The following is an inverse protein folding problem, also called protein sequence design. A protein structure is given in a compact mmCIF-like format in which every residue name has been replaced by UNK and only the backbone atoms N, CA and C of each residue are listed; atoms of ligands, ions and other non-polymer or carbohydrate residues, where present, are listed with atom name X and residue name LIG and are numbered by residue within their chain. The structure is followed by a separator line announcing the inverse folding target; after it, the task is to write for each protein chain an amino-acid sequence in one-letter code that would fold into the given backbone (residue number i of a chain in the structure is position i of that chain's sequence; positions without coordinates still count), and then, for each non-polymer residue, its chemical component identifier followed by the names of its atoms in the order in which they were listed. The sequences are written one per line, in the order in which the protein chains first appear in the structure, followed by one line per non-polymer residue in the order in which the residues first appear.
data_IF_450548330918
#
_entry.id   IF_450548330918
#
_cell.length_a   1.000
_cell.length_b   1.000
_cell.length_c   1.000
_cell.angle_alpha   90.00
_cell.angle_beta   90.00
_cell.angle_gamma   90.00
#
_symmetry.space_group_name_H-M   'P 1'
#
loop_
_entity.id
_entity.type
_entity.pdbx_description
1 polymer ?
#
# COMPACT_ATOMS: atom_id res chain seq x y z
N UNK A 1 22.90 24.40 -39.30
CA UNK A 1 21.31 24.31 -38.88
C UNK A 1 21.17 23.40 -37.61
N UNK A 2 21.12 24.20 -36.18
CA UNK A 2 21.08 23.00 -35.41
C UNK A 2 19.44 22.63 -35.16
N UNK A 3 19.64 20.80 -35.03
CA UNK A 3 18.24 20.53 -35.00
C UNK A 3 17.18 20.98 -33.73
N UNK A 4 15.91 21.14 -33.67
CA UNK A 4 14.95 21.61 -32.63
C UNK A 4 15.26 20.37 -31.78
N UNK A 5 15.06 21.02 -30.42
CA UNK A 5 15.00 19.62 -29.43
C UNK A 5 13.90 18.62 -29.52
N UNK A 6 14.43 17.75 -29.42
CA UNK A 6 13.14 16.69 -29.79
C UNK A 6 12.29 17.12 -28.48
N UNK A 7 10.91 17.15 -28.29
CA UNK A 7 9.62 17.30 -27.45
C UNK A 7 10.10 15.80 -26.19
N UNK A 8 10.68 16.90 -24.97
CA UNK A 8 10.83 15.60 -23.83
C UNK A 8 9.34 14.69 -23.99
N UNK A 9 9.65 13.20 -23.45
CA UNK A 9 8.70 12.77 -23.82
C UNK A 9 7.63 13.31 -22.68
N UNK A 10 6.17 13.02 -22.63
CA UNK A 10 5.51 13.65 -21.76
C UNK A 10 5.24 12.44 -20.81
N UNK A 11 5.84 12.69 -19.52
CA UNK A 11 5.47 11.84 -18.60
C UNK A 11 4.22 11.60 -18.37
N UNK A 12 3.74 10.22 -18.19
CA UNK A 12 2.24 10.16 -17.99
C UNK A 12 1.90 10.87 -16.62
N UNK A 13 0.95 11.49 -16.51
CA UNK A 13 0.69 12.12 -15.68
C UNK A 13 0.43 11.10 -14.12
N UNK A 14 0.85 11.71 -12.80
CA UNK A 14 1.03 11.03 -12.30
C UNK A 14 -0.37 10.57 -11.53
N UNK A 15 -0.93 9.04 -11.06
CA UNK A 15 -1.52 9.02 -10.22
C UNK A 15 -2.49 9.55 -9.05
N UNK A 16 -3.57 10.41 -8.72
CA UNK A 16 -4.45 10.81 -8.13
C UNK A 16 -4.24 9.92 -6.61
N UNK A 17 -3.39 10.33 -5.42
CA UNK A 17 -2.87 10.07 -4.33
C UNK A 17 -3.87 9.29 -3.65
N UNK A 18 -5.74 9.63 -4.06
CA UNK A 18 -7.00 8.97 -3.79
C UNK A 18 -7.00 7.55 -4.49
N UNK A 19 -6.60 7.17 -5.50
CA UNK A 19 -6.32 6.01 -6.30
C UNK A 19 -5.42 4.91 -5.30
N UNK A 20 -4.12 5.50 -4.79
CA UNK A 20 -3.13 5.28 -4.17
C UNK A 20 -3.97 4.44 -2.61
N UNK A 21 -4.45 5.62 -2.09
CA UNK A 21 -5.27 5.60 -0.81
C UNK A 21 -6.65 4.45 -0.65
N UNK A 22 -7.23 4.54 -1.71
CA UNK A 22 -8.39 3.36 -2.01
C UNK A 22 -7.57 2.14 -2.06
N UNK A 23 -6.79 1.58 -2.77
CA UNK A 23 -6.33 -0.05 -2.66
C UNK A 23 -5.81 -0.08 -0.97
N UNK A 24 -4.94 1.11 -0.52
CA UNK A 24 -4.49 0.98 1.07
C UNK A 24 -5.93 0.53 2.00
N UNK A 25 -6.27 1.48 1.45
CA UNK A 25 -8.14 1.68 2.47
C UNK A 25 -8.47 -0.12 2.07
N UNK A 26 -8.78 -0.36 1.31
CA UNK A 26 -9.21 -2.04 0.70
C UNK A 26 -8.56 -3.18 1.77
N UNK A 27 -6.86 -2.52 1.58
CA UNK A 27 -6.02 -3.77 2.02
C UNK A 27 -6.51 -3.72 3.31
N UNK A 28 -6.19 -2.57 3.98
CA UNK A 28 -6.42 -2.25 5.86
C UNK A 28 -7.86 -2.88 6.48
N UNK A 29 -8.70 -2.97 5.40
CA UNK A 29 -10.21 -2.80 5.74
C UNK A 29 -10.26 -4.54 6.24
N UNK A 30 -10.69 -5.05 7.63
CA UNK A 30 -11.28 -6.33 7.65
C UNK A 30 -12.59 -7.04 7.20
N UNK A 31 -13.46 -5.94 6.66
CA UNK A 31 -14.44 -6.57 5.91
C UNK A 31 -14.26 -6.54 4.66
N UNK A 32 -12.77 -6.78 3.60
CA UNK A 32 -12.65 -7.14 2.66
C UNK A 32 -12.11 -8.40 2.83
N UNK A 33 -12.47 -9.25 2.20
CA UNK A 33 -12.00 -10.35 2.27
C UNK A 33 -10.33 -10.85 1.13
N UNK A 34 -9.60 -11.55 1.99
CA UNK A 34 -8.34 -11.65 1.23
C UNK A 34 -8.60 -12.16 -0.02
N UNK A 35 -9.17 -12.75 -0.60
CA UNK A 35 -9.25 -12.60 -1.93
C UNK A 35 -9.25 -11.63 -2.65
N UNK A 36 -10.29 -10.61 -2.46
CA UNK A 36 -10.52 -9.33 -2.97
C UNK A 36 -9.21 -8.44 -2.91
N UNK A 37 -8.07 -8.81 -1.64
CA UNK A 37 -7.35 -8.22 -1.36
C UNK A 37 -5.94 -8.74 -2.41
N UNK A 38 -6.17 -9.87 -2.70
CA UNK A 38 -4.88 -10.59 -3.92
C UNK A 38 -4.92 -9.61 -5.14
N UNK A 39 -5.93 -9.44 -5.30
CA UNK A 39 -6.06 -8.35 -6.66
C UNK A 39 -5.59 -6.88 -6.55
N UNK A 40 -5.14 -6.30 -5.15
CA UNK A 40 -4.69 -5.41 -4.91
C UNK A 40 -2.89 -5.59 -4.48
N UNK A 41 -2.43 -6.71 -4.95
CA UNK A 41 -1.29 -6.48 -4.56
C UNK A 41 -0.30 -7.71 -5.44
N UNK A 42 0.99 -6.95 -6.02
CA UNK A 42 1.42 -7.39 -7.19
C UNK A 42 2.06 -8.91 -7.15
N UNK A 43 2.10 -9.68 -7.67
CA UNK A 43 1.73 -11.02 -8.00
C UNK A 43 1.60 -11.61 -6.87
N UNK A 44 0.41 -11.26 -5.78
CA UNK A 44 -0.25 -11.93 -4.71
C UNK A 44 -0.92 -13.15 -4.97
N UNK A 45 -1.28 -14.24 -4.21
CA UNK A 45 -1.64 -15.48 -5.16
C UNK A 45 -2.86 -15.77 -3.87
N UNK A 46 -3.48 -16.64 -4.22
CA UNK A 46 -4.58 -17.69 -3.49
C UNK A 46 -3.98 -17.44 -1.52
N UNK A 47 -2.64 -18.05 -1.97
CA UNK A 47 -1.74 -18.31 -0.24
C UNK A 47 -1.84 -17.47 0.29
N UNK A 48 -1.62 -15.62 -0.12
CA UNK A 48 -1.31 -14.78 0.53
C UNK A 48 -2.22 -13.82 0.75
N UNK A 49 -3.80 -14.64 0.49
CA UNK A 49 -5.34 -13.98 1.05
C UNK A 49 -5.49 -13.93 2.40
N UNK A 50 -4.93 -15.53 2.75
CA UNK A 50 -5.06 -16.21 4.43
C UNK A 50 -4.36 -15.05 5.04
N UNK A 51 -2.86 -14.50 4.64
CA UNK A 51 -1.96 -13.47 5.30
C UNK A 51 -3.22 -12.15 5.46
N UNK A 52 -3.86 -11.55 4.22
CA UNK A 52 -4.09 -10.62 4.21
C UNK A 52 -5.45 -10.48 4.76
N UNK A 53 -6.22 -11.33 5.03
CA UNK A 53 -7.39 -11.22 5.92
C UNK A 53 -6.81 -11.40 7.10
N UNK A 54 -5.50 -12.07 7.64
CA UNK A 54 -5.23 -12.01 9.23
C UNK A 54 -4.77 -10.41 9.44
N UNK A 55 -4.25 -9.42 8.25
CA UNK A 55 -3.50 -8.22 8.36
C UNK A 55 -4.59 -7.07 8.42
N UNK A 56 -6.04 -7.18 7.93
CA UNK A 56 -6.85 -6.79 8.67
C UNK A 56 -7.71 -7.05 9.61
N UNK A 57 -7.51 -7.79 9.85
CA UNK A 57 -8.35 -8.22 10.99
C UNK A 57 -7.56 -8.36 12.93
N UNK A 58 -5.95 -8.34 12.26
CA UNK A 58 -5.46 -7.61 13.34
C UNK A 58 -4.74 -6.76 13.35
N UNK A 59 -5.20 -5.54 12.37
CA UNK A 59 -5.35 -3.90 12.68
C UNK A 59 -6.66 -3.58 13.91
N UNK A 60 -7.85 -4.50 13.07
CA UNK A 60 -8.82 -4.36 14.09
C UNK A 60 -9.43 -4.67 15.29
N UNK A 61 -8.44 -5.92 15.32
CA UNK A 61 -8.33 -6.61 16.87
C UNK A 61 -7.61 -5.44 17.94
N UNK A 62 -5.93 -5.29 17.24
CA UNK A 62 -5.07 -4.09 17.86
C UNK A 62 -5.66 -2.53 18.21
N UNK A 63 -7.51 -2.48 17.48
CA UNK A 63 -7.94 -1.44 17.80
C UNK A 63 -7.50 -0.05 17.20
N UNK A 64 -6.75 -0.44 15.89
CA UNK A 64 -5.83 0.60 15.00
C UNK A 64 -6.85 1.54 13.93
N UNK A 65 -8.41 1.03 13.47
CA UNK A 65 -9.17 1.32 12.87
C UNK A 65 -9.84 2.50 13.29
N UNK A 66 -10.48 4.25 12.78
CA UNK A 66 -10.48 3.40 11.63
C UNK A 66 -8.87 4.15 11.24
N UNK A 67 -7.98 3.68 10.19
CA UNK A 67 -6.81 4.41 9.84
C UNK A 67 -7.06 4.66 8.92
N UNK A 68 -6.11 6.65 8.84
CA UNK A 68 -6.31 7.67 8.31
C UNK A 68 -4.62 7.26 7.50
N UNK A 69 -5.33 6.91 6.00
CA UNK A 69 -3.88 7.55 5.00
C UNK A 69 -3.96 8.20 3.97
N UNK A 70 -2.63 8.82 4.54
CA UNK A 70 -2.32 10.33 3.34
C UNK A 70 -1.41 9.78 2.85
N UNK A 71 -1.44 9.79 1.18
CA UNK A 71 -0.28 9.43 0.23
C UNK A 71 0.53 11.12 -0.02
N UNK A 72 1.41 11.18 0.25
CA UNK A 72 2.24 12.46 0.07
C UNK A 72 3.64 11.94 -0.80
N UNK A 73 4.15 13.13 -1.50
CA UNK A 73 5.36 12.67 -2.18
C UNK A 73 5.31 12.03 -3.36
N UNK A 74 4.39 11.76 -4.20
CA UNK A 74 4.09 11.29 -5.30
C UNK A 74 4.98 11.05 -6.31
N UNK A 75 5.55 10.32 -6.36
CA UNK A 75 7.04 10.41 -7.71
C UNK A 75 6.94 8.88 -8.29
N UNK A 76 7.34 9.19 -9.90
CA UNK A 76 7.66 7.33 -10.55
C UNK A 76 8.85 7.05 -10.14
N UNK A 77 9.21 5.95 -9.76
CA UNK A 77 10.09 5.08 -9.43
C UNK A 77 11.07 5.23 -10.33
N UNK A 78 12.34 5.52 -9.89
CA UNK A 78 13.87 5.66 -10.94
C UNK A 78 14.15 4.37 -10.78
N UNK A 79 13.95 3.32 -9.58
CA UNK A 79 14.33 1.90 -9.71
C UNK A 79 13.13 0.85 -10.76
N UNK A 80 12.11 1.51 -10.82
CA UNK A 80 11.32 0.36 -11.71
C UNK A 80 10.10 1.12 -12.62
N UNK A 81 10.93 1.36 -13.42
CA UNK A 81 10.18 2.26 -14.80
C UNK A 81 8.32 1.94 -14.98
N UNK A 82 7.45 3.23 -14.75
CA UNK A 82 6.38 2.52 -14.56
C UNK A 82 5.54 2.77 -13.43
N UNK A 83 6.44 2.46 -12.13
CA UNK A 83 5.86 1.82 -11.01
C UNK A 83 5.56 3.68 -10.18
N UNK A 84 5.06 4.00 -9.26
CA UNK A 84 5.26 5.25 -8.45
C UNK A 84 5.85 5.19 -6.92
N UNK A 85 6.13 5.85 -6.59
CA UNK A 85 6.38 6.15 -4.81
C UNK A 85 5.54 6.47 -4.19
N UNK A 86 4.84 6.65 -3.51
CA UNK A 86 4.61 7.60 -2.67
C UNK A 86 5.01 7.20 -0.89
N UNK A 87 5.25 8.50 -0.54
CA UNK A 87 5.24 8.42 0.95
C UNK A 87 3.84 8.37 1.56
N UNK A 88 3.61 6.85 2.25
CA UNK A 88 1.98 6.77 2.69
C UNK A 88 1.92 6.85 4.41
N UNK A 89 1.82 8.15 5.14
CA UNK A 89 0.87 8.46 6.12
C UNK A 89 -0.18 7.73 6.99
N UNK A 90 0.21 6.84 7.95
CA UNK A 90 -0.44 5.90 8.17
C UNK A 90 -0.65 6.64 9.95
N UNK A 91 -2.19 6.43 10.04
CA UNK A 91 -2.47 7.60 11.30
C UNK A 91 -3.41 6.54 12.06
N UNK A 92 -3.43 5.84 13.11
CA UNK A 92 -3.81 4.78 13.45
C UNK A 92 -4.90 5.29 15.00
N UNK A 93 -6.34 4.84 15.20
CA UNK A 93 -7.29 4.96 16.38
C UNK A 93 -6.60 4.76 17.45
N UNK A 94 -5.51 4.30 17.79
CA UNK A 94 -5.07 3.50 19.09
C UNK A 94 -5.34 5.24 19.96
N UNK A 95 -4.62 4.97 21.62
CA UNK A 95 -4.67 5.58 22.89
C UNK A 95 -3.09 5.10 23.11
N UNK A 96 -2.07 5.90 22.89
CA UNK A 96 -2.29 6.99 22.30
C UNK A 96 -2.10 6.70 20.68
N UNK A 97 -2.03 8.03 19.76
CA UNK A 97 -2.50 7.57 18.30
C UNK A 97 -0.67 7.05 18.08
N UNK A 98 -1.06 5.98 17.23
CA UNK A 98 0.35 5.37 16.40
C UNK A 98 0.33 6.43 15.28
N UNK A 99 1.27 7.47 14.88
CA UNK A 99 1.59 7.94 13.30
C UNK A 99 2.89 7.03 13.16
N UNK A 100 2.86 6.74 11.84
CA UNK A 100 3.75 6.28 10.95
C UNK A 100 3.92 6.67 9.54
N UNK A 101 5.07 7.30 8.93
CA UNK A 101 5.08 7.51 6.99
C UNK A 101 5.98 6.28 6.92
N UNK A 102 5.47 5.51 5.82
CA UNK A 102 6.49 4.51 5.19
C UNK A 102 5.86 4.70 3.27
N UNK A 103 7.26 4.64 3.12
CA UNK A 103 7.59 4.82 1.29
C UNK A 103 6.87 3.77 0.96
N UNK A 104 5.56 3.39 0.10
CA UNK A 104 5.08 2.58 -0.40
C UNK A 104 4.94 2.59 -1.69
N UNK A 105 5.45 2.00 -2.59
CA UNK A 105 5.16 1.80 -3.98
C UNK A 105 4.52 0.72 -4.87
N UNK A 106 4.03 1.60 -5.74
CA UNK A 106 2.66 1.18 -6.42
C UNK A 106 2.71 0.64 -8.11
N UNK A 107 2.41 -0.23 -8.40
CA UNK A 107 2.50 -1.04 -9.78
C UNK A 107 1.09 -0.20 -10.94
N UNK A 108 1.38 0.13 -11.79
CA UNK A 108 -0.18 0.31 -12.62
C UNK A 108 -0.67 -0.89 -12.97
N UNK A 109 -1.93 -1.04 -12.94
CA UNK A 109 -2.93 -2.17 -13.18
C UNK A 109 -3.93 -2.00 -14.40
N UNK A 110 -4.23 -2.87 -14.59
CA UNK A 110 -5.27 -2.01 -16.51
C UNK A 110 -6.28 -1.46 -15.66
N UNK A 111 -6.85 -1.84 -14.55
CA UNK A 111 -8.25 -0.57 -13.74
C UNK A 111 -7.88 0.25 -12.92
N UNK A 112 -6.71 0.06 -12.41
CA UNK A 112 -6.73 0.59 -11.36
C UNK A 112 -4.99 0.66 -11.11
N UNK A 113 -4.59 0.58 -9.38
CA UNK A 113 -3.02 0.42 -8.60
C UNK A 113 -3.36 -0.66 -8.06
N UNK A 114 -1.98 -1.42 -7.34
CA UNK A 114 -1.67 -2.26 -6.53
C UNK A 114 -0.03 -1.55 -6.44
N UNK A 115 0.07 -2.43 -5.00
CA UNK A 115 0.89 -2.89 -3.89
C UNK A 115 2.19 -3.13 -4.44
N UNK A 116 3.52 -3.24 -4.72
CA UNK A 116 4.62 -3.92 -4.83
C UNK A 116 4.29 -5.17 -4.18
N UNK A 117 4.34 -6.64 -4.76
CA UNK A 117 4.99 -7.62 -3.77
C UNK A 117 6.28 -6.95 -2.92
N UNK A 118 6.81 -6.35 -2.87
CA UNK A 118 8.23 -5.97 -2.20
C UNK A 118 7.47 -5.39 -0.79
N UNK A 119 6.30 -4.16 -1.14
CA UNK A 119 5.94 -3.71 0.02
C UNK A 119 5.02 -4.44 0.43
N UNK A 120 4.27 -5.02 -0.13
CA UNK A 120 2.94 -6.30 0.79
C UNK A 120 3.77 -6.70 1.62
N UNK A 121 4.79 -7.72 1.31
CA UNK A 121 5.47 -8.62 1.65
C UNK A 121 6.41 -8.05 3.15
N UNK A 122 7.05 -6.79 3.25
CA UNK A 122 6.87 -5.81 4.23
C UNK A 122 5.74 -5.65 5.29
N UNK A 123 4.68 -5.11 4.93
CA UNK A 123 3.71 -5.20 5.53
C UNK A 123 2.83 -6.38 6.07
N UNK A 124 3.05 -7.58 5.48
CA UNK A 124 2.62 -8.46 6.07
C UNK A 124 3.93 -8.72 6.97
N UNK A 125 4.95 -8.83 7.48
CA UNK A 125 6.12 -9.17 8.30
C UNK A 125 5.52 -8.26 9.42
N UNK A 126 4.98 -6.91 9.23
CA UNK A 126 5.16 -6.08 10.24
C UNK A 126 3.65 -6.41 11.12
N UNK A 127 2.77 -7.02 10.21
CA UNK A 127 1.20 -7.39 10.70
C UNK A 127 1.62 -8.89 11.75
N UNK A 128 2.59 -9.70 10.91
CA UNK A 128 3.14 -10.98 11.64
C UNK A 128 3.79 -10.91 12.75
N UNK A 129 4.00 -10.15 13.30
CA UNK A 129 4.90 -9.52 14.40
C UNK A 129 4.07 -8.64 15.24
N UNK A 130 2.58 -7.83 15.20
CA UNK A 130 1.92 -7.48 15.67
C UNK A 130 1.02 -8.50 16.30
N UNK A 131 1.12 -9.91 15.41
CA UNK A 131 -0.06 -10.78 15.94
C UNK A 131 0.57 -11.80 17.07
N UNK A 132 2.65 -11.76 17.33
CA UNK A 132 2.81 -12.49 17.68
C UNK A 132 3.15 -12.22 19.20
N UNK A 133 2.57 -10.89 19.21
CA UNK A 133 2.81 -9.92 20.42
C UNK A 133 1.20 -10.42 21.13
N UNK A 134 1.09 -11.37 21.27
CA UNK A 134 -0.17 -11.68 22.36
C UNK A 134 0.86 -12.13 23.47
N UNK A 135 1.07 -11.28 24.70
CA UNK A 135 1.58 -11.80 26.16
C UNK A 135 0.78 -13.16 26.52
N UNK A 136 1.41 -14.18 26.67
CA UNK A 136 0.70 -15.17 28.01
C UNK A 136 0.32 -14.41 29.47
N UNK A 137 -1.22 -14.66 29.41
CA UNK A 137 -1.68 -13.97 30.75
C UNK A 137 -1.09 -14.79 31.77
#
# INVERSE_FOLDING_TARGET
MVAPPAPAPVAAPLPPAQALIDVLARLSDPAVAGADKVGLVELATADDAAALDKFGKALADNGALPLSFEATDLKWSEADPGNVVAAVDVTTANDPPGKFSFPMEFTPVRDGWQLTRKTADLLLQFGDSATASTPPR
#
